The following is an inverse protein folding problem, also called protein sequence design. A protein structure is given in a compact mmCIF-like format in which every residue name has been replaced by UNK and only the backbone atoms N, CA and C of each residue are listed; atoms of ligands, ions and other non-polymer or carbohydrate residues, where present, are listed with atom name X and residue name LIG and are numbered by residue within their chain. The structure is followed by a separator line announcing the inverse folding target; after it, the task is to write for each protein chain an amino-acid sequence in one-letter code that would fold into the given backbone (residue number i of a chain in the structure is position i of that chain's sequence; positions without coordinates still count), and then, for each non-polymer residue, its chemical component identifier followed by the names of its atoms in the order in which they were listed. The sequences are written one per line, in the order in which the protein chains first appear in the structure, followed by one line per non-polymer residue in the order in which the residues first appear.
data_IF_402532133660
#
_entry.id   IF_402532133660
#
_cell.length_a   1.000
_cell.length_b   1.000
_cell.length_c   1.000
_cell.angle_alpha   90.00
_cell.angle_beta   90.00
_cell.angle_gamma   90.00
#
_symmetry.space_group_name_H-M   'P 1'
#
loop_
_entity.id
_entity.type
_entity.pdbx_description
1 polymer ?
#
# COMPACT_ATOMS: atom_id res chain seq x y z
N UNK A 1 -11.27 21.54 -2.10
CA UNK A 1 -10.30 20.85 -2.58
C UNK A 1 -9.34 19.52 -2.42
N UNK A 2 -9.95 18.86 -2.87
CA UNK A 2 -9.10 17.58 -2.56
C UNK A 2 -7.87 17.13 -2.71
N UNK A 3 -7.18 16.49 -1.74
CA UNK A 3 -5.78 16.43 -2.08
C UNK A 3 -5.26 15.01 -1.97
N UNK A 4 -5.14 14.23 -3.49
CA UNK A 4 -4.44 13.04 -3.78
C UNK A 4 -3.36 12.87 -2.72
N UNK A 5 -3.88 12.19 -1.82
CA UNK A 5 -2.42 11.77 -0.90
C UNK A 5 -1.70 10.34 -2.10
N UNK A 6 -0.48 10.70 -1.83
CA UNK A 6 0.37 8.98 -2.79
C UNK A 6 1.33 8.74 -1.64
N UNK A 7 1.21 7.42 -1.81
CA UNK A 7 2.61 6.75 -1.54
C UNK A 7 3.07 5.47 -2.31
N UNK A 8 4.56 4.83 -1.95
CA UNK A 8 5.00 4.57 -2.94
C UNK A 8 4.63 2.69 -1.72
N UNK A 9 4.09 1.86 -3.42
CA UNK A 9 4.01 0.57 -2.65
C UNK A 9 4.92 -0.51 -3.51
N UNK A 10 5.92 -0.97 -3.22
CA UNK A 10 6.76 -2.17 -3.92
C UNK A 10 6.17 -3.62 -3.92
N UNK A 11 5.88 -4.14 -4.64
CA UNK A 11 5.93 -5.52 -5.12
C UNK A 11 7.26 -6.18 -5.01
N UNK A 12 6.83 -7.17 -3.33
CA UNK A 12 8.18 -8.27 -3.22
C UNK A 12 8.90 -9.22 -4.18
N UNK A 13 7.74 -9.41 -4.73
CA UNK A 13 8.48 -10.56 -6.20
C UNK A 13 8.64 -10.11 -7.02
N UNK A 14 8.54 -8.95 -7.69
CA UNK A 14 9.50 -8.33 -8.69
C UNK A 14 10.37 -6.94 -8.56
N UNK A 15 10.10 -6.54 -6.94
CA UNK A 15 10.53 -5.72 -7.04
C UNK A 15 10.30 -4.54 -7.76
N UNK A 16 9.17 -4.21 -8.28
CA UNK A 16 8.36 -3.41 -9.28
C UNK A 16 7.97 -2.39 -7.90
N UNK A 17 7.79 -1.08 -8.21
CA UNK A 17 7.75 0.47 -7.14
C UNK A 17 6.44 1.26 -8.02
N UNK A 18 5.40 1.03 -7.06
CA UNK A 18 4.29 1.92 -7.55
C UNK A 18 4.15 2.91 -6.71
N UNK A 19 3.64 3.98 -7.51
CA UNK A 19 2.72 5.01 -6.88
C UNK A 19 1.14 4.82 -6.64
N UNK A 20 0.80 4.88 -5.43
CA UNK A 20 -0.50 4.14 -4.89
C UNK A 20 -1.47 5.57 -4.57
N UNK A 21 -2.49 5.83 -4.92
CA UNK A 21 -3.15 6.59 -4.15
C UNK A 21 -3.81 6.21 -3.02
N UNK A 22 -3.34 7.10 -1.95
CA UNK A 22 -4.03 6.59 -0.49
C UNK A 22 -5.51 6.92 -0.31
N UNK A 23 -6.20 6.02 -0.16
CA UNK A 23 -7.57 5.96 0.09
C UNK A 23 -7.69 6.42 1.84
N UNK A 24 -7.42 5.53 2.50
CA UNK A 24 -7.50 5.62 4.22
C UNK A 24 -6.18 5.20 4.74
N UNK A 25 -5.85 5.82 5.31
CA UNK A 25 -4.32 5.83 6.37
C UNK A 25 -4.95 5.90 7.29
N UNK A 26 -4.76 4.58 8.24
CA UNK A 26 -4.55 4.62 10.04
C UNK A 26 -3.42 4.20 10.47
N UNK A 27 -2.26 5.03 10.68
CA UNK A 27 -0.79 4.81 11.14
C UNK A 27 -0.89 3.65 11.92
N UNK A 28 -0.23 2.89 12.26
CA UNK A 28 -0.14 1.48 13.05
C UNK A 28 -1.00 0.59 12.70
N UNK A 29 -2.00 0.72 11.80
CA UNK A 29 -2.88 -0.39 11.89
C UNK A 29 -2.88 -0.68 10.09
N UNK A 30 -3.78 -0.06 9.50
CA UNK A 30 -4.04 -0.03 8.13
C UNK A 30 -3.28 0.80 7.23
N UNK A 31 -3.33 0.39 5.93
CA UNK A 31 -3.10 1.11 4.67
C UNK A 31 -3.87 0.54 3.51
N UNK A 32 -5.08 1.83 3.55
CA UNK A 32 -5.79 1.26 1.95
C UNK A 32 -5.48 2.19 1.04
N UNK A 33 -5.09 1.81 -0.49
CA UNK A 33 -4.67 2.04 -1.46
C UNK A 33 -5.57 2.09 -2.98
N UNK A 34 -5.05 2.62 -3.92
CA UNK A 34 -6.01 2.62 -4.96
C UNK A 34 -4.76 2.21 -6.04
N UNK A 35 -4.72 1.19 -6.60
CA UNK A 35 -3.55 1.00 -7.65
C UNK A 35 -3.86 1.16 -8.93
N UNK A 36 -4.12 2.09 -9.86
CA UNK A 36 -4.05 2.35 -11.16
C UNK A 36 -5.70 2.45 -11.06
N UNK A 37 -5.87 3.43 -10.24
CA UNK A 37 -7.12 3.85 -10.35
C UNK A 37 -8.37 3.06 -10.20
N UNK A 38 -8.30 1.78 -9.90
CA UNK A 38 -9.08 0.88 -9.73
C UNK A 38 -9.25 -0.20 -9.17
N UNK A 39 -8.20 -0.73 -8.78
CA UNK A 39 -7.67 -1.53 -7.81
C UNK A 39 -7.63 -1.32 -6.77
N UNK A 40 -8.53 -1.80 -4.99
CA UNK A 40 -7.80 -1.58 -4.03
C UNK A 40 -7.48 -2.80 -3.43
N UNK A 41 -6.34 -1.93 -2.49
CA UNK A 41 -5.35 -2.79 -1.63
C UNK A 41 -5.08 -2.50 -0.67
N UNK A 42 -5.77 -3.08 0.36
CA UNK A 42 -5.85 -3.10 2.23
C UNK A 42 -4.07 -3.90 2.45
N UNK A 43 -3.55 -2.70 3.00
CA UNK A 43 -1.98 -3.11 3.64
C UNK A 43 -2.24 -3.03 4.73
N UNK A 44 -1.59 -4.09 5.69
CA UNK A 44 -1.69 -4.19 7.61
C UNK A 44 -0.55 -4.04 7.81
N UNK A 45 -0.31 -3.28 8.97
CA UNK A 45 0.75 -2.67 9.98
C UNK A 45 1.43 -4.22 10.28
N UNK A 46 2.59 -4.79 9.70
CA UNK A 46 3.77 -5.38 10.19
C UNK A 46 4.94 -4.85 11.41
N UNK A 47 4.38 -4.80 12.80
CA UNK A 47 4.83 -3.99 13.75
C UNK A 47 6.50 -4.66 13.69
N UNK A 48 7.25 -6.03 13.25
CA UNK A 48 8.30 -6.72 12.99
C UNK A 48 9.08 -6.14 11.66
N UNK A 49 8.57 -5.53 10.72
CA UNK A 49 9.21 -5.17 9.62
C UNK A 49 9.09 -3.64 9.85
N UNK A 50 8.13 -2.90 10.70
CA UNK A 50 7.76 -1.21 10.16
C UNK A 50 7.16 -1.22 9.07
N UNK A 51 6.58 -1.97 8.67
CA UNK A 51 5.78 -1.25 7.06
C UNK A 51 4.63 -1.92 7.14
N UNK A 52 3.97 -1.62 5.98
CA UNK A 52 2.44 -2.04 5.87
C UNK A 52 2.52 -3.18 4.93
N UNK A 53 1.86 -4.36 4.66
CA UNK A 53 2.09 -5.32 3.89
C UNK A 53 0.57 -5.81 3.30
N UNK A 54 0.59 -6.39 2.15
CA UNK A 54 -0.77 -7.14 1.67
C UNK A 54 -0.45 -7.51 1.08
N UNK A 55 -1.50 -8.39 0.75
CA UNK A 55 -1.10 -9.75 -0.99
C UNK A 55 -2.63 -8.79 -1.63
N UNK A 56 -2.15 -9.24 -3.22
CA UNK A 56 -2.97 -9.03 -4.30
C UNK A 56 -2.74 -10.39 -4.93
N UNK A 57 -3.31 -11.02 -6.03
CA UNK A 57 -3.12 -12.07 -7.03
C UNK A 57 -2.31 -12.41 -7.17
N UNK A 58 -1.89 -13.10 -5.49
CA UNK A 58 -0.38 -14.29 -5.46
C UNK A 58 0.84 -13.53 -5.10
N UNK A 59 0.70 -12.20 -5.24
CA UNK A 59 1.71 -10.81 -5.25
C UNK A 59 1.72 -10.04 -3.78
N UNK A 60 2.74 -9.81 -3.53
CA UNK A 60 3.05 -9.42 -1.87
C UNK A 60 3.31 -8.04 -2.53
N UNK A 61 3.04 -7.09 -1.65
CA UNK A 61 2.78 -5.90 -1.62
C UNK A 61 3.14 -5.15 -0.53
N UNK A 62 4.37 -3.90 -0.26
CA UNK A 62 4.22 -3.51 1.11
C UNK A 62 4.96 -2.21 1.09
N UNK A 63 4.70 -0.93 1.57
CA UNK A 63 4.70 0.33 1.62
C UNK A 63 4.89 0.45 2.91
N UNK A 64 5.72 1.60 2.82
CA UNK A 64 5.97 2.35 4.40
C UNK A 64 4.83 3.48 4.81
N UNK A 65 4.11 3.89 3.89
CA UNK A 65 3.06 4.41 4.19
C UNK A 65 2.88 6.09 3.69
#
# INVERSE_FOLDING_TARGET
MSFAQTCIVRCTDNDRVIDAEVIDFRQGSLLTVSLEREIKLVLKYDAHRNHYRGNMSRLEFVSDG
#
